data_IF_722959158089
#
_entry.id   IF_722959158089
#
_cell.length_a   1.000
_cell.length_b   1.000
_cell.length_c   1.000
_cell.angle_alpha   90.00
_cell.angle_beta   90.00
_cell.angle_gamma   90.00
#
_symmetry.space_group_name_H-M   'P 1'
#
loop_
_entity.id
_entity.type
_entity.pdbx_description
1 polymer ?
#
# COMPACT_ATOMS: atom_id res chain seq x y z
N UNK A 1 12.77 40.06 27.60
CA UNK A 1 12.95 40.37 26.52
C UNK A 1 14.40 40.34 26.66
N UNK A 2 15.03 39.38 25.65
CA UNK A 2 16.30 39.56 24.62
C UNK A 2 15.98 38.77 23.59
N UNK A 3 16.37 39.73 22.60
CA UNK A 3 16.30 39.51 20.88
C UNK A 3 17.42 37.99 20.90
N UNK A 4 16.69 37.29 20.43
CA UNK A 4 17.22 35.98 19.94
C UNK A 4 18.07 36.43 18.35
N UNK A 5 18.66 36.97 18.02
CA UNK A 5 19.13 37.73 16.43
C UNK A 5 20.65 37.20 16.54
N UNK A 6 20.98 36.01 16.77
CA UNK A 6 22.39 35.38 16.51
C UNK A 6 23.01 35.45 15.02
N UNK A 7 24.13 35.78 14.26
CA UNK A 7 24.41 35.94 13.36
C UNK A 7 24.10 35.03 12.08
N UNK A 8 23.86 33.65 12.74
CA UNK A 8 23.23 33.02 11.42
C UNK A 8 22.31 33.07 10.90
N UNK A 9 20.92 33.64 11.86
CA UNK A 9 19.69 34.10 11.12
C UNK A 9 19.55 35.19 10.06
N UNK A 10 20.89 35.96 9.94
CA UNK A 10 20.94 37.10 8.52
C UNK A 10 21.63 36.16 7.24
N UNK A 11 22.32 35.28 8.06
CA UNK A 11 22.74 34.24 6.84
C UNK A 11 21.92 33.45 5.58
N UNK A 12 20.75 32.99 6.83
CA UNK A 12 19.50 31.95 6.25
C UNK A 12 18.77 32.60 5.37
N UNK A 13 18.45 34.09 5.97
CA UNK A 13 17.59 34.93 4.69
C UNK A 13 18.13 35.73 3.17
N UNK A 14 19.06 35.08 3.19
CA UNK A 14 20.11 35.23 2.02
C UNK A 14 20.36 34.20 1.41
N UNK A 15 20.32 32.73 0.90
CA UNK A 15 20.63 32.00 0.85
C UNK A 15 19.33 31.20 0.97
N UNK A 16 18.55 30.60 -0.11
CA UNK A 16 17.54 29.70 -0.32
C UNK A 16 18.15 28.11 0.09
N UNK A 17 17.34 27.17 1.06
CA UNK A 17 17.59 26.23 1.13
C UNK A 17 18.34 26.38 2.64
N UNK A 18 19.39 27.04 3.09
CA UNK A 18 19.32 27.31 4.52
C UNK A 18 18.98 27.42 5.70
N UNK A 19 17.83 28.35 5.69
CA UNK A 19 16.11 27.82 6.61
C UNK A 19 16.12 26.27 7.10
N UNK A 20 15.91 25.69 6.06
CA UNK A 20 15.27 24.76 6.29
C UNK A 20 16.47 23.56 6.95
N UNK A 21 17.64 23.47 6.69
CA UNK A 21 18.55 22.54 7.19
C UNK A 21 18.59 22.90 8.92
N UNK A 22 18.49 24.06 9.29
CA UNK A 22 18.30 24.39 10.53
C UNK A 22 16.78 25.06 11.55
N UNK A 23 15.97 24.24 10.55
CA UNK A 23 14.57 23.99 11.05
C UNK A 23 14.93 22.67 11.67
N UNK A 24 14.09 22.31 13.03
CA UNK A 24 14.18 21.40 14.29
C UNK A 24 13.08 20.82 13.72
N UNK A 25 11.88 21.59 12.95
CA UNK A 25 10.96 21.00 12.25
C UNK A 25 10.69 20.54 10.88
N UNK A 26 11.63 20.41 10.43
CA UNK A 26 11.95 20.27 8.95
C UNK A 26 11.81 18.53 8.77
N UNK A 27 11.56 17.94 7.37
CA UNK A 27 11.18 16.23 7.53
C UNK A 27 12.39 15.83 6.89
N UNK A 28 12.42 14.32 8.10
CA UNK A 28 13.83 13.55 7.73
C UNK A 28 15.48 14.28 8.33
N UNK A 29 15.81 13.42 8.11
CA UNK A 29 17.25 13.09 8.92
C UNK A 29 18.17 14.23 7.98
N UNK A 30 19.37 14.90 8.51
CA UNK A 30 19.93 16.17 8.28
C UNK A 30 20.71 15.68 7.13
N UNK A 31 21.08 14.26 6.12
CA UNK A 31 21.21 14.08 4.79
C UNK A 31 20.58 14.37 4.06
N UNK A 32 19.19 14.11 4.44
CA UNK A 32 18.39 14.20 3.53
C UNK A 32 18.01 16.11 3.25
N UNK A 33 17.88 16.51 4.30
CA UNK A 33 18.23 17.78 4.39
C UNK A 33 18.86 18.68 3.39
N UNK A 34 20.00 18.54 3.39
CA UNK A 34 21.25 18.67 2.82
C UNK A 34 20.90 18.41 1.43
N UNK A 35 20.51 17.33 0.20
CA UNK A 35 19.96 16.97 -0.36
C UNK A 35 18.93 17.72 -1.02
N UNK A 36 17.50 17.73 -0.28
CA UNK A 36 16.80 18.89 -0.23
C UNK A 36 17.34 20.50 -0.72
N UNK A 37 18.12 21.04 0.24
CA UNK A 37 18.87 22.65 -0.10
C UNK A 37 19.33 22.72 -1.37
N UNK A 38 20.42 21.12 -1.61
CA UNK A 38 20.83 21.18 -2.84
C UNK A 38 20.06 21.26 -3.85
N UNK A 39 18.74 20.10 -4.07
CA UNK A 39 17.82 20.39 -4.85
C UNK A 39 17.28 22.04 -5.26
N UNK A 40 17.00 22.59 -4.17
CA UNK A 40 16.28 24.26 -4.15
C UNK A 40 17.38 24.73 -5.18
N UNK A 41 18.78 24.55 -5.05
CA UNK A 41 19.74 25.72 -5.59
C UNK A 41 20.18 25.31 -7.45
N UNK A 42 19.90 24.08 -7.19
CA UNK A 42 20.78 23.46 -8.36
C UNK A 42 19.17 23.30 -9.74
N UNK A 43 17.95 22.94 -9.07
CA UNK A 43 16.38 22.53 -9.40
C UNK A 43 16.70 20.85 -9.32
N UNK A 44 15.61 20.66 -9.26
CA UNK A 44 15.29 19.02 -8.89
C UNK A 44 15.67 18.30 -10.11
N UNK A 45 15.37 18.49 -11.20
CA UNK A 45 15.43 18.23 -12.62
C UNK A 45 16.77 17.02 -12.39
N UNK A 46 17.81 17.67 -12.23
CA UNK A 46 19.18 16.69 -12.69
C UNK A 46 19.21 15.39 -11.83
N UNK A 47 17.87 14.61 -10.61
CA UNK A 47 17.31 13.68 -10.77
C UNK A 47 16.27 13.06 -11.97
N UNK A 48 16.24 12.89 -12.96
CA UNK A 48 15.84 12.95 -14.07
C UNK A 48 15.05 12.02 -13.81
N UNK A 49 13.39 12.04 -14.35
CA UNK A 49 12.36 10.72 -14.23
C UNK A 49 11.68 11.04 -15.70
N UNK A 50 12.52 10.81 -16.61
CA UNK A 50 12.19 10.06 -17.86
C UNK A 50 11.86 8.89 -18.07
N UNK A 51 10.60 8.43 -18.64
CA UNK A 51 10.11 6.97 -18.97
C UNK A 51 11.35 5.70 -19.52
N UNK A 52 11.60 6.38 -20.55
CA UNK A 52 12.50 5.63 -21.49
C UNK A 52 13.73 5.64 -20.57
N UNK A 53 14.72 6.11 -20.16
CA UNK A 53 15.94 6.22 -18.95
C UNK A 53 15.79 5.42 -18.25
N UNK A 54 14.39 5.28 -17.49
CA UNK A 54 14.13 4.58 -16.54
C UNK A 54 14.14 3.05 -17.24
N UNK A 55 13.22 3.10 -18.40
CA UNK A 55 13.52 1.16 -18.81
C UNK A 55 14.25 1.18 -19.49
N UNK A 56 15.50 1.51 -20.16
CA UNK A 56 16.44 1.57 -20.46
C UNK A 56 17.39 0.65 -19.24
N UNK A 57 17.68 1.78 -18.15
CA UNK A 57 18.29 1.59 -17.04
C UNK A 57 17.62 0.37 -16.17
N UNK A 58 16.84 -0.26 -16.28
CA UNK A 58 16.01 -1.65 -15.89
C UNK A 58 16.39 -2.67 -16.39
N UNK A 59 16.47 -2.60 -18.10
CA UNK A 59 16.99 -3.79 -18.93
C UNK A 59 18.50 -3.70 -18.43
N UNK A 60 19.38 -2.34 -18.42
CA UNK A 60 20.76 -2.58 -18.37
C UNK A 60 21.18 -3.33 -16.85
N UNK A 61 20.12 -3.42 -15.90
CA UNK A 61 20.37 -3.51 -14.95
C UNK A 61 19.66 -5.48 -14.44
N UNK A 62 19.03 -5.31 -14.95
CA UNK A 62 18.41 -6.93 -15.23
C UNK A 62 19.23 -7.80 -16.39
N UNK A 63 19.82 -7.06 -17.48
CA UNK A 63 19.69 -7.78 -18.72
C UNK A 63 18.98 -8.13 -19.13
N UNK A 64 17.84 -7.96 -19.00
CA UNK A 64 16.64 -8.65 -20.19
C UNK A 64 16.02 -7.35 -20.88
N UNK A 65 15.26 -7.65 -21.79
CA UNK A 65 14.17 -7.05 -22.62
C UNK A 65 12.81 -7.14 -22.58
N UNK A 66 12.42 -8.24 -22.17
CA UNK A 66 10.81 -8.66 -22.28
C UNK A 66 9.98 -8.05 -21.17
N UNK A 67 8.98 -7.40 -22.08
CA UNK A 67 8.02 -6.71 -20.76
C UNK A 67 6.69 -7.72 -20.93
N UNK A 68 6.54 -8.35 -21.65
CA UNK A 68 5.47 -9.46 -21.95
C UNK A 68 4.40 -8.76 -22.89
N UNK A 69 3.88 -7.38 -22.45
CA UNK A 69 3.16 -6.70 -22.77
C UNK A 69 3.07 -4.87 -22.59
N UNK A 70 2.92 -3.95 -23.51
CA UNK A 70 3.26 -3.13 -23.33
C UNK A 70 2.40 -1.95 -22.34
N UNK A 71 0.77 -3.14 -21.60
CA UNK A 71 0.14 -1.90 -21.28
C UNK A 71 0.87 -1.46 -19.86
N UNK A 72 1.52 -1.58 -19.80
CA UNK A 72 2.37 -0.59 -18.24
C UNK A 72 2.90 0.67 -19.07
N UNK A 73 3.41 0.82 -20.34
CA UNK A 73 3.58 1.75 -20.63
C UNK A 73 2.95 3.00 -20.69
N UNK A 74 2.00 3.52 -20.91
CA UNK A 74 1.21 4.37 -20.62
C UNK A 74 0.98 4.70 -19.28
N UNK A 75 1.24 3.97 -18.56
CA UNK A 75 0.75 4.16 -16.73
C UNK A 75 2.15 4.90 -16.88
N UNK A 76 2.94 4.19 -16.96
CA UNK A 76 4.35 4.91 -16.56
C UNK A 76 4.34 6.17 -16.99
N UNK A 77 4.30 6.46 -18.52
CA UNK A 77 4.61 7.68 -18.72
C UNK A 77 3.56 9.00 -18.25
N UNK A 78 1.98 8.39 -17.19
CA UNK A 78 1.73 9.14 -16.94
C UNK A 78 1.84 9.38 -15.84
N UNK A 79 1.91 8.53 -15.08
CA UNK A 79 3.00 8.63 -14.08
C UNK A 79 4.11 9.83 -13.29
N UNK A 80 4.80 9.47 -14.65
CA UNK A 80 6.55 10.08 -14.12
C UNK A 80 5.94 11.40 -15.00
N UNK A 81 4.88 12.06 -15.86
CA UNK A 81 4.49 13.02 -15.97
C UNK A 81 4.46 13.94 -14.97
N UNK A 82 2.93 13.28 -14.08
CA UNK A 82 2.52 14.11 -13.05
C UNK A 82 3.45 14.08 -12.27
N UNK A 83 4.72 13.17 -11.71
CA UNK A 83 5.75 13.20 -10.91
C UNK A 83 6.29 14.32 -11.33
N UNK A 84 6.27 15.19 -12.63
CA UNK A 84 7.32 16.19 -13.18
C UNK A 84 6.63 17.28 -13.11
N UNK A 85 5.44 17.48 -13.00
CA UNK A 85 4.51 18.69 -13.14
C UNK A 85 3.53 19.01 -12.24
N UNK A 86 3.35 18.25 -11.34
CA UNK A 86 2.27 18.56 -10.27
C UNK A 86 2.66 18.09 -9.44
N UNK A 87 3.57 16.87 -8.33
CA UNK A 87 3.51 16.37 -7.29
C UNK A 87 4.64 17.34 -6.61
N UNK A 88 5.13 18.58 -7.35
CA UNK A 88 5.97 19.41 -6.48
C UNK A 88 7.53 18.61 -5.69
N UNK A 89 7.74 17.27 -6.38
CA UNK A 89 8.52 16.37 -5.32
C UNK A 89 10.07 16.98 -5.17
N UNK A 90 10.58 17.34 -3.98
CA UNK A 90 11.84 17.85 -4.03
C UNK A 90 12.92 16.33 -3.86
N UNK A 91 14.38 16.68 -4.07
CA UNK A 91 15.28 16.04 -4.50
C UNK A 91 15.15 14.56 -3.89
N UNK A 92 14.68 14.69 -2.68
CA UNK A 92 14.19 13.24 -2.24
C UNK A 92 13.09 12.51 -2.82
N UNK A 93 12.22 13.19 -2.84
CA UNK A 93 10.84 12.70 -3.43
C UNK A 93 11.30 11.98 -4.56
N UNK A 94 12.09 13.08 -5.83
CA UNK A 94 12.50 12.25 -7.07
C UNK A 94 13.32 11.52 -6.80
N UNK A 95 14.43 10.89 -5.98
CA UNK A 95 14.85 9.85 -5.90
C UNK A 95 14.67 8.80 -5.37
N UNK A 96 13.32 8.78 -4.29
CA UNK A 96 12.46 7.94 -3.77
C UNK A 96 11.54 7.27 -5.29
N UNK A 97 11.01 8.34 -6.00
CA UNK A 97 10.16 8.03 -7.18
C UNK A 97 10.71 6.71 -8.20
N UNK A 98 12.37 7.64 -8.47
CA UNK A 98 13.02 6.75 -9.14
C UNK A 98 13.25 5.45 -8.87
N UNK A 99 13.70 5.26 -7.45
CA UNK A 99 14.10 3.86 -7.21
C UNK A 99 12.91 2.86 -6.83
N UNK A 100 11.89 3.47 -6.43
CA UNK A 100 10.36 2.48 -6.97
C UNK A 100 9.93 2.18 -7.52
N UNK A 101 9.34 3.14 -8.77
CA UNK A 101 9.53 2.78 -10.04
C UNK A 101 10.69 1.75 -10.79
N UNK A 102 11.75 1.82 -10.94
CA UNK A 102 13.25 1.40 -11.31
C UNK A 102 12.74 0.12 -10.99
N UNK A 103 12.54 -0.41 -9.52
CA UNK A 103 12.23 -1.89 -9.14
C UNK A 103 10.92 -2.11 -9.63
N UNK A 104 9.98 -1.77 -9.40
CA UNK A 104 8.84 -2.24 -10.33
C UNK A 104 9.31 -2.74 -11.60
N UNK A 105 9.71 -1.76 -12.26
CA UNK A 105 10.15 -2.42 -13.69
C UNK A 105 11.43 -3.48 -14.06
N UNK A 106 12.25 -3.59 -12.62
CA UNK A 106 13.08 -4.67 -12.69
C UNK A 106 12.07 -6.08 -12.20
N UNK A 107 11.15 -5.62 -11.65
CA UNK A 107 10.48 -6.57 -11.64
C UNK A 107 9.87 -7.26 -12.25
N UNK A 108 9.17 -6.47 -13.36
CA UNK A 108 7.90 -7.47 -14.05
C UNK A 108 9.61 -7.90 -15.33
N UNK A 109 10.32 -7.30 -15.49
CA UNK A 109 11.55 -7.89 -16.61
C UNK A 109 11.60 -9.75 -16.02
N UNK A 110 12.23 -9.61 -14.40
CA UNK A 110 12.53 -11.03 -14.16
C UNK A 110 11.29 -11.76 -13.88
N UNK A 111 9.92 -11.58 -13.52
CA UNK A 111 8.64 -12.34 -13.57
C UNK A 111 8.52 -12.49 -15.05
N UNK A 112 8.56 -11.38 -15.99
CA UNK A 112 8.38 -12.31 -17.19
C UNK A 112 9.15 -13.74 -17.83
N UNK A 113 10.56 -12.91 -17.54
CA UNK A 113 11.47 -14.33 -17.50
C UNK A 113 11.20 -15.58 -17.25
N UNK A 114 10.45 -15.52 -15.85
CA UNK A 114 10.16 -17.03 -15.06
C UNK A 114 9.36 -17.71 -15.59
N UNK A 115 8.35 -16.29 -15.88
CA UNK A 115 7.02 -17.36 -16.72
C UNK A 115 7.14 -17.57 -18.26
N UNK A 116 8.24 -17.27 -18.87
CA UNK A 116 8.64 -17.94 -19.98
C UNK A 116 9.85 -18.96 -19.70
N UNK A 117 10.25 -18.91 -18.81
CA UNK A 117 11.38 -20.32 -18.24
C UNK A 117 10.66 -21.27 -17.78
N UNK A 118 9.31 -20.90 -17.12
CA UNK A 118 8.52 -21.99 -16.44
C UNK A 118 7.08 -21.71 -17.09
N UNK A 119 6.57 -21.89 -18.20
CA UNK A 119 5.27 -21.47 -18.42
C UNK A 119 4.39 -22.81 -17.67
N UNK A 120 4.21 -23.88 -16.88
CA UNK A 120 3.82 -24.11 -16.63
C UNK A 120 3.32 -23.42 -15.05
N UNK A 121 3.75 -22.62 -14.39
CA UNK A 121 3.26 -21.28 -13.63
C UNK A 121 2.04 -20.61 -14.33
N UNK A 122 1.71 -20.97 -15.35
CA UNK A 122 0.50 -19.56 -16.00
C UNK A 122 -0.75 -21.41 -15.83
N UNK A 123 -0.63 -22.21 -15.47
CA UNK A 123 -1.60 -23.35 -15.24
C UNK A 123 -1.89 -23.52 -13.40
N UNK A 124 -1.61 -23.10 -13.25
CA UNK A 124 -1.72 -22.94 -11.24
C UNK A 124 -3.31 -22.52 -11.38
N UNK A 125 -3.74 -23.19 -10.65
CA UNK A 125 -4.98 -22.34 -10.02
C UNK A 125 -5.73 -21.85 -8.86
N UNK A 126 -5.53 -20.34 -8.85
CA UNK A 126 -5.64 -19.88 -7.49
C UNK A 126 -7.87 -20.12 -6.87
N UNK A 127 -7.64 -20.85 -5.99
CA UNK A 127 -9.15 -21.42 -5.88
C UNK A 127 -9.35 -20.84 -4.76
N UNK A 128 -10.96 -20.23 -4.83
CA UNK A 128 -11.29 -19.49 -3.68
C UNK A 128 -10.76 -18.71 -2.68
N UNK A 129 -10.10 -17.66 -3.28
CA UNK A 129 -8.88 -17.20 -2.88
C UNK A 129 -9.95 -15.64 -2.02
N UNK A 130 -9.75 -16.02 -0.16
CA UNK A 130 -9.94 -14.57 0.21
C UNK A 130 -9.78 -13.49 -0.14
N UNK A 131 -10.33 -12.48 -0.03
CA UNK A 131 -9.99 -11.43 -0.09
C UNK A 131 -10.27 -10.15 1.09
N UNK A 132 -9.72 -10.30 2.33
CA UNK A 132 -9.92 -8.96 2.94
C UNK A 132 -9.80 -7.43 2.25
N UNK A 133 -11.37 -6.84 2.50
CA UNK A 133 -11.33 -5.53 1.75
C UNK A 133 -11.93 -4.58 2.62
N UNK A 134 -11.94 -3.34 2.54
CA UNK A 134 -12.48 -2.35 3.31
C UNK A 134 -11.95 -0.56 3.60
N UNK A 135 -12.79 0.01 4.32
CA UNK A 135 -12.04 1.21 4.01
C UNK A 135 -10.71 0.81 5.07
N UNK A 136 -9.27 1.87 4.99
CA UNK A 136 -8.44 1.65 5.87
C UNK A 136 -8.46 1.83 7.37
N UNK A 137 -7.49 0.94 7.97
CA UNK A 137 -8.05 1.06 9.55
C UNK A 137 -9.04 0.69 9.91
N UNK A 138 -9.38 -0.45 9.34
CA UNK A 138 -10.33 -1.36 10.22
C UNK A 138 -10.49 -2.69 10.56
N UNK A 139 -9.06 -2.58 11.10
CA UNK A 139 -8.69 -3.96 11.54
C UNK A 139 -8.28 -5.10 10.79
N UNK A 140 -8.03 -5.14 9.28
CA UNK A 140 -7.84 -6.05 8.47
C UNK A 140 -6.81 -6.84 8.33
N UNK A 141 -5.42 -5.63 8.66
CA UNK A 141 -4.26 -6.35 8.95
C UNK A 141 -3.95 -7.46 10.21
N UNK A 142 -4.68 -6.97 11.08
CA UNK A 142 -5.30 -7.73 12.60
C UNK A 142 -5.74 -8.91 11.77
N UNK A 143 -6.68 -9.12 11.26
CA UNK A 143 -7.89 -10.48 10.47
C UNK A 143 -6.86 -11.11 9.83
N UNK A 144 -5.54 -10.49 8.71
CA UNK A 144 -4.76 -11.04 7.99
C UNK A 144 -4.40 -11.95 8.52
N UNK A 145 -2.86 -10.86 9.18
CA UNK A 145 -2.13 -12.01 10.18
C UNK A 145 -2.53 -13.10 11.25
N UNK A 146 -3.74 -12.81 11.63
CA UNK A 146 -4.14 -13.74 12.52
C UNK A 146 -4.49 -14.96 11.45
N UNK A 147 -5.23 -15.00 10.51
CA UNK A 147 -5.61 -15.91 10.08
C UNK A 147 -4.06 -16.69 9.31
N UNK A 148 -3.26 -15.70 9.02
CA UNK A 148 -2.12 -16.43 8.55
C UNK A 148 -1.24 -16.99 9.58
N UNK A 149 -1.72 -17.37 10.65
CA UNK A 149 -0.70 -18.44 11.67
C UNK A 149 -1.12 -19.67 11.08
N UNK A 150 -2.83 -19.95 10.51
CA UNK A 150 -2.80 -21.34 9.98
C UNK A 150 -2.06 -21.68 8.63
N UNK A 151 -1.75 -22.72 9.11
CA UNK A 151 -0.34 -23.23 8.01
C UNK A 151 -1.16 -23.66 6.50
N UNK A 152 -2.11 -23.65 6.04
CA UNK A 152 -3.52 -24.02 5.39
C UNK A 152 -3.37 -22.59 4.29
N UNK A 153 -3.20 -22.06 5.11
CA UNK A 153 -3.66 -20.38 4.61
C UNK A 153 -1.74 -19.73 3.80
N UNK A 154 -2.11 -19.56 2.55
CA UNK A 154 -1.18 -18.74 1.51
C UNK A 154 -1.25 -17.17 2.02
N UNK A 155 -0.33 -16.24 2.05
CA UNK A 155 -0.33 -14.89 2.46
C UNK A 155 0.42 -14.58 2.20
N UNK A 156 0.38 -12.91 1.43
CA UNK A 156 1.84 -12.53 1.08
C UNK A 156 2.40 -12.31 2.17
N UNK A 157 3.68 -12.51 1.84
CA UNK A 157 4.98 -12.08 2.77
C UNK A 157 5.72 -10.47 2.67
N UNK A 158 5.63 -9.49 2.95
CA UNK A 158 6.12 -7.92 2.63
C UNK A 158 7.21 -8.25 1.56
N UNK A 159 8.50 -8.94 1.79
CA UNK A 159 9.56 -9.36 0.93
C UNK A 159 8.87 -10.02 -0.54
N UNK A 160 7.88 -11.00 -0.55
CA UNK A 160 7.54 -11.35 -1.58
C UNK A 160 6.51 -10.19 -2.58
N UNK A 161 5.88 -9.04 -2.18
CA UNK A 161 5.57 -7.91 -2.14
C UNK A 161 6.55 -7.04 -3.48
N UNK A 162 8.01 -7.17 -2.41
CA UNK A 162 8.96 -6.36 -2.66
C UNK A 162 9.75 -6.92 -4.09
N UNK A 163 9.84 -8.17 -3.72
CA UNK A 163 10.32 -8.71 -4.69
C UNK A 163 9.80 -10.25 -5.74
N UNK A 164 8.88 -10.28 -6.19
CA UNK A 164 8.17 -11.59 -6.69
C UNK A 164 9.00 -12.50 -6.66
N UNK A 165 10.39 -12.30 -7.99
CA UNK A 165 10.98 -12.96 -8.33
C UNK A 165 12.52 -13.13 -7.99
N UNK A 166 12.66 -14.48 -7.70
CA UNK A 166 12.48 -15.59 -8.16
C UNK A 166 11.47 -16.26 -7.86
N UNK A 167 10.80 -17.12 -8.09
CA UNK A 167 9.70 -18.25 -7.18
C UNK A 167 10.50 -18.00 -6.18
N UNK A 168 9.32 -18.72 -5.02
CA UNK A 168 9.97 -18.90 -3.68
C UNK A 168 10.23 -20.48 -3.29
N UNK A 169 10.91 -20.80 -2.69
CA UNK A 169 11.26 -22.16 -2.83
C UNK A 169 11.07 -22.89 -1.24
N UNK A 170 10.35 -23.75 -1.05
CA UNK A 170 9.74 -24.61 0.27
C UNK A 170 10.94 -25.21 1.35
N UNK A 171 11.80 -24.96 1.06
CA UNK A 171 13.47 -25.68 1.14
C UNK A 171 13.77 -24.69 2.00
N UNK A 172 13.73 -23.37 1.82
CA UNK A 172 14.22 -22.13 2.15
C UNK A 172 13.23 -21.07 2.37
N UNK A 173 12.28 -20.99 2.39
CA UNK A 173 10.83 -20.06 2.70
C UNK A 173 11.20 -19.59 3.64
N UNK A 174 11.92 -19.76 4.93
CA UNK A 174 11.45 -19.07 6.24
C UNK A 174 13.05 -18.23 6.08
N UNK A 175 13.98 -18.24 5.22
CA UNK A 175 15.05 -18.72 5.58
C UNK A 175 15.58 -17.30 3.87
N UNK A 176 15.02 -16.99 3.32
CA UNK A 176 15.25 -16.46 2.00
C UNK A 176 15.95 -15.53 1.90
N UNK A 177 16.62 -14.98 0.90
CA UNK A 177 17.72 -13.95 1.23
C UNK A 177 16.86 -12.50 0.58
N UNK A 178 16.26 -12.65 0.22
CA UNK A 178 15.18 -11.42 -0.19
C UNK A 178 14.46 -11.34 1.32
N UNK A 179 14.40 -11.75 2.26
CA UNK A 179 14.46 -11.39 3.62
C UNK A 179 15.00 -10.27 4.16
N UNK A 180 16.25 -10.64 4.57
CA UNK A 180 17.07 -9.77 5.01
C UNK A 180 17.06 -8.38 4.46
N UNK A 181 17.40 -8.63 3.03
CA UNK A 181 17.58 -7.23 2.15
C UNK A 181 15.75 -6.55 2.60
N UNK A 182 15.22 -7.03 2.54
CA UNK A 182 13.80 -6.33 3.01
C UNK A 182 13.81 -5.62 3.91
N UNK A 183 14.20 -6.65 5.45
CA UNK A 183 14.70 -5.69 6.46
C UNK A 183 15.44 -4.73 5.81
N UNK A 184 16.78 -4.83 5.82
CA UNK A 184 17.55 -3.48 5.02
C UNK A 184 17.13 -2.48 4.90
N UNK A 185 15.64 -2.38 3.48
CA UNK A 185 14.93 -1.47 3.13
C UNK A 185 13.64 -1.02 4.13
N UNK A 186 13.29 -2.17 4.78
CA UNK A 186 12.34 -1.12 6.06
C UNK A 186 13.18 -0.42 7.06
N UNK A 187 14.31 -0.78 7.41
CA UNK A 187 14.94 -0.29 8.70
C UNK A 187 15.42 1.38 7.72
N UNK A 188 15.78 1.54 6.56
CA UNK A 188 15.66 2.70 6.07
C UNK A 188 14.60 3.37 5.76
N UNK A 189 13.47 2.74 5.47
CA UNK A 189 12.48 3.86 5.54
C UNK A 189 11.98 4.26 6.98
N UNK A 190 12.50 3.34 8.20
CA UNK A 190 12.25 4.16 9.52
C UNK A 190 13.14 4.97 9.85
N UNK A 191 14.16 5.05 9.32
CA UNK A 191 14.72 6.34 9.48
C UNK A 191 14.65 7.52 8.53
N UNK A 192 14.10 7.46 7.44
CA UNK A 192 13.75 7.95 7.20
C UNK A 192 12.54 9.20 7.21
N UNK A 193 11.42 7.86 7.71
CA UNK A 193 10.03 8.94 8.25
C UNK A 193 10.07 7.92 9.10
N UNK A 194 10.48 7.92 10.46
CA UNK A 194 10.10 7.46 11.62
C UNK A 194 8.39 7.51 12.35
N UNK A 195 7.95 8.53 11.27
CA UNK A 195 6.31 8.29 11.75
C UNK A 195 5.88 7.24 11.16
N UNK A 196 6.16 6.26 10.07
CA UNK A 196 5.14 5.71 8.88
C UNK A 196 5.36 4.18 9.80
N UNK A 197 5.91 4.10 10.30
CA UNK A 197 6.19 2.96 10.94
C UNK A 197 4.79 2.74 12.42
N UNK A 198 4.50 3.82 12.99
CA UNK A 198 3.11 4.29 13.93
C UNK A 198 2.22 4.19 12.71
N UNK A 199 2.11 4.49 12.12
CA UNK A 199 1.19 4.42 11.03
C UNK A 199 0.74 2.95 9.74
N UNK A 200 1.82 2.57 9.69
CA UNK A 200 1.79 1.21 8.68
C UNK A 200 3.25 0.30 8.91
N UNK A 201 2.87 -0.44 9.93
CA UNK A 201 4.06 -1.30 10.31
C UNK A 201 4.30 -2.37 9.03
N UNK A 202 5.52 -2.37 9.11
CA UNK A 202 5.92 -3.55 7.78
C UNK A 202 6.70 -4.08 8.74
N UNK A 203 6.98 -5.84 8.63
CA UNK A 203 7.60 -7.00 8.73
C UNK A 203 8.25 -7.57 7.87
N UNK A 204 9.30 -7.99 7.26
CA UNK A 204 10.28 -8.93 6.12
C UNK A 204 9.01 -9.71 6.10
N UNK A 205 8.81 -10.73 6.65
CA UNK A 205 8.48 -12.23 7.12
C UNK A 205 6.85 -11.87 7.40
N UNK A 206 6.11 -10.99 8.03
CA UNK A 206 4.99 -10.84 7.80
C UNK A 206 3.74 -10.79 7.07
N UNK A 207 2.69 -11.10 6.73
CA UNK A 207 1.70 -10.89 5.90
C UNK A 207 1.98 -9.10 5.28
N UNK A 208 1.45 -8.75 3.62
CA UNK A 208 1.75 -7.18 3.48
C UNK A 208 0.15 -7.36 2.73
N UNK A 209 -0.24 -6.40 2.23
CA UNK A 209 -0.98 -5.61 1.02
C UNK A 209 -0.90 -6.09 -0.45
N UNK A 210 -1.71 -6.69 -0.69
CA UNK A 210 -1.82 -6.85 -2.34
C UNK A 210 -1.12 -5.97 -3.26
N UNK A 211 -1.29 -4.55 -2.76
CA UNK A 211 -0.70 -3.59 -3.28
C UNK A 211 0.47 -3.19 -4.00
N UNK A 212 1.04 -4.29 -3.31
CA UNK A 212 3.27 -4.57 -3.45
C UNK A 212 3.00 -5.01 -5.10
N UNK A 213 1.79 -6.11 -5.34
CA UNK A 213 1.54 -6.48 -6.59
C UNK A 213 0.83 -5.83 -7.35
N UNK A 214 0.10 -5.61 -7.14
CA UNK A 214 -0.68 -5.13 -8.23
C UNK A 214 -0.31 -3.64 -8.72
N UNK A 215 1.03 -2.99 -8.02
CA UNK A 215 1.69 -1.81 -8.58
C UNK A 215 2.49 -2.19 -9.69
N UNK A 216 2.75 -3.38 -9.97
CA UNK A 216 3.58 -4.35 -10.91
C UNK A 216 3.16 -3.71 -12.51
N UNK A 217 1.80 -3.10 -12.70
CA UNK A 217 1.03 -2.63 -14.11
C UNK A 217 1.44 -1.42 -14.11
N UNK A 218 2.19 -0.31 -12.95
CA UNK A 218 1.93 0.95 -12.63
C UNK A 218 1.09 1.42 -12.26
N UNK A 219 -0.32 1.02 -12.33
CA UNK A 219 -1.80 1.54 -12.39
C UNK A 219 -2.01 0.84 -10.55
N UNK A 220 -1.71 2.09 -9.98
CA UNK A 220 -2.06 2.05 -8.17
C UNK A 220 -2.14 3.69 -7.50
N UNK A 221 -2.83 3.60 -6.55
CA UNK A 221 -2.87 4.88 -5.94
C UNK A 221 -1.94 4.84 -4.70
N UNK A 222 -1.40 4.18 -4.68
CA UNK A 222 0.54 3.73 -3.36
C UNK A 222 1.07 5.22 -4.28
N UNK A 223 1.66 5.28 -5.39
CA UNK A 223 2.26 6.57 -5.75
C UNK A 223 1.92 7.84 -5.07
N UNK A 224 0.20 8.13 -4.25
CA UNK A 224 0.07 9.53 -4.26
C UNK A 224 0.82 9.17 -2.59
N UNK A 225 1.44 8.09 -1.55
CA UNK A 225 2.45 8.29 -0.64
C UNK A 225 3.31 9.16 -0.85
N UNK A 226 3.90 9.20 -2.04
CA UNK A 226 5.18 10.40 -2.67
C UNK A 226 4.83 11.87 -2.76
N UNK A 227 3.68 12.21 -3.01
CA UNK A 227 3.21 13.29 -3.48
C UNK A 227 1.64 13.51 -3.93
N UNK A 228 1.47 14.62 -4.56
CA UNK A 228 0.28 14.66 -4.67
C UNK A 228 0.23 14.55 -6.28
N UNK A 229 -0.24 13.22 -7.37
CA UNK A 229 -0.59 12.99 -8.76
C UNK A 229 -1.98 12.97 -9.29
N UNK A 230 -2.33 14.29 -9.20
CA UNK A 230 -3.62 14.52 -9.43
C UNK A 230 -4.68 14.07 -10.75
N UNK A 231 -3.61 14.34 -11.73
CA UNK A 231 -3.93 14.14 -12.99
C UNK A 231 -3.76 12.55 -13.53
N UNK A 232 -2.43 12.24 -12.73
CA UNK A 232 -2.51 10.65 -13.14
C UNK A 232 -3.91 9.60 -12.19
N UNK A 233 -4.02 10.15 -11.02
CA UNK A 233 -5.38 9.31 -10.59
C UNK A 233 -6.51 10.07 -11.41
N UNK A 234 -6.75 10.79 -11.74
CA UNK A 234 -8.18 11.04 -12.75
C UNK A 234 -8.24 10.22 -13.98
N UNK A 235 -6.56 10.31 -13.65
CA UNK A 235 -6.77 8.91 -14.86
C UNK A 235 -7.57 7.44 -15.12
N UNK A 236 -6.51 6.64 -13.55
CA UNK A 236 -6.63 5.93 -13.14
C UNK A 236 -7.98 5.20 -12.43
N UNK A 237 -8.90 6.77 -11.88
CA UNK A 237 -10.24 6.63 -11.29
C UNK A 237 -10.97 5.74 -12.68
N UNK A 238 -10.61 6.34 -13.78
CA UNK A 238 -11.31 5.56 -15.31
C UNK A 238 -11.17 4.24 -15.31
N UNK A 239 -9.69 3.67 -15.19
CA UNK A 239 -9.81 2.37 -15.14
C UNK A 239 -10.44 1.36 -15.50
N UNK A 240 -10.66 0.63 -15.50
CA UNK A 240 -11.63 -0.52 -15.68
C UNK A 240 -10.37 -1.56 -14.78
N UNK A 241 -9.53 -1.29 -14.46
CA UNK A 241 -8.22 -2.63 -13.90
C UNK A 241 -8.38 -3.63 -14.20
N UNK A 242 -8.91 -3.68 -15.65
CA UNK A 242 -8.74 -5.72 -15.95
C UNK A 242 -7.58 -5.84 -16.31
N UNK A 243 -6.84 -5.27 -17.17
CA UNK A 243 -5.06 -5.52 -17.14
C UNK A 243 -4.56 -6.18 -15.70
N UNK A 244 -4.68 -4.65 -14.84
CA UNK A 244 -3.91 -4.76 -13.37
C UNK A 244 -4.23 -6.44 -13.09
N UNK A 245 -5.79 -6.53 -12.51
CA UNK A 245 -6.05 -8.08 -12.03
C UNK A 245 -5.10 -8.86 -12.68
N UNK A 246 -5.64 -9.51 -14.12
CA UNK A 246 -4.92 -9.80 -15.07
C UNK A 246 -3.43 -10.24 -14.69
N UNK A 247 -2.95 -9.30 -14.64
CA UNK A 247 -1.24 -9.22 -14.51
C UNK A 247 -1.37 -10.28 -12.80
N UNK A 248 -1.92 -9.35 -11.91
CA UNK A 248 -1.83 -9.49 -10.52
C UNK A 248 -2.14 -11.03 -10.35
N UNK A 249 -3.38 -11.67 -11.10
CA UNK A 249 -3.30 -13.32 -11.02
C UNK A 249 -2.09 -14.05 -11.70
N UNK A 250 -1.33 -13.70 -12.50
CA UNK A 250 0.38 -14.27 -13.02
C UNK A 250 1.36 -14.21 -11.77
N UNK A 251 1.10 -12.97 -11.19
CA UNK A 251 1.84 -13.02 -9.86
C UNK A 251 1.42 -13.85 -8.33
N UNK A 252 0.14 -14.02 -8.70
CA UNK A 252 -0.07 -15.46 -7.91
C UNK A 252 -0.09 -16.20 -7.90
N UNK A 253 -0.01 -16.99 -8.81
CA UNK A 253 0.63 -18.00 -9.97
C UNK A 253 1.78 -18.38 -9.56
N UNK A 254 2.80 -17.46 -9.80
CA UNK A 254 4.32 -17.54 -9.89
C UNK A 254 4.40 -17.90 -8.50
N UNK A 255 4.02 -17.19 -7.44
CA UNK A 255 4.11 -17.49 -5.48
C UNK A 255 3.51 -18.75 -5.37
N UNK A 256 2.42 -19.07 -5.74
CA UNK A 256 2.06 -20.75 -5.77
C UNK A 256 2.50 -21.43 -5.81
N UNK A 257 2.87 -21.18 -7.12
CA UNK A 257 3.73 -22.45 -7.88
C UNK A 257 4.95 -22.86 -7.49
N UNK A 258 5.77 -21.33 -6.84
CA UNK A 258 7.39 -21.98 -6.11
C UNK A 258 6.75 -22.42 -4.64
N UNK A 259 5.06 -22.21 -4.00
CA UNK A 259 5.29 -22.24 -2.58
C UNK A 259 3.60 -22.41 -2.31
N UNK A 260 2.99 -23.28 -2.49
CA UNK A 260 2.04 -23.92 -2.62
C UNK A 260 1.19 -23.90 -1.10
N UNK A 261 -0.30 -23.47 -0.78
CA UNK A 261 -0.92 -23.54 -0.02
C UNK A 261 -2.22 -23.99 0.00
N UNK A 262 -3.10 -24.34 1.14
CA UNK A 262 -4.38 -24.95 0.56
C UNK A 262 -5.02 -23.53 -0.62
N UNK A 263 -5.38 -22.49 0.33
CA UNK A 263 -5.93 -21.17 -0.36
C UNK A 263 -5.43 -20.03 0.32
N UNK A 264 -5.72 -19.17 -0.36
CA UNK A 264 -5.11 -17.84 -0.34
C UNK A 264 -5.45 -16.71 0.24
N UNK A 265 -5.46 -16.14 1.77
CA UNK A 265 -5.44 -15.05 2.33
C UNK A 265 -5.40 -13.19 1.86
N UNK A 266 -5.64 -13.04 1.39
CA UNK A 266 -5.50 -11.40 0.52
C UNK A 266 -5.67 -10.63 1.04
N UNK A 267 -4.97 -9.30 0.94
CA UNK A 267 -6.03 -8.15 1.57
C UNK A 267 -5.37 -6.69 1.29
N UNK A 268 -5.96 -5.83 0.63
CA UNK A 268 -5.51 -4.37 0.59
C UNK A 268 -6.85 -3.65 0.13
N UNK A 269 -6.36 -2.37 1.13
CA UNK A 269 -8.18 -1.66 1.22
C UNK A 269 -7.92 -1.28 -0.70
N UNK A 270 -6.93 -1.08 -1.55
CA UNK A 270 -6.79 -0.82 -2.90
C UNK A 270 -7.66 -1.39 -3.81
N UNK A 271 -8.42 -2.64 -3.19
CA UNK A 271 -9.04 -3.49 -3.56
C UNK A 271 -10.70 -2.91 -3.59
N UNK A 272 -10.80 -2.00 -3.16
CA UNK A 272 -12.27 -1.18 -3.15
C UNK A 272 -12.29 -0.71 -4.50
N UNK A 273 -11.59 -0.29 -5.62
CA UNK A 273 -11.51 0.67 -6.43
C UNK A 273 -11.73 -0.24 -7.86
N UNK A 274 -10.93 -1.60 -7.60
CA UNK A 274 -10.99 -2.55 -8.51
C UNK A 274 -11.89 -3.98 -8.31
N UNK A 275 -12.69 -4.05 -7.62
CA UNK A 275 -13.77 -5.17 -6.82
C UNK A 275 -14.13 -5.74 -8.51
N UNK A 276 -14.80 -5.34 -9.48
CA UNK A 276 -15.63 -5.69 -10.42
C UNK A 276 -13.98 -6.58 -11.25
N UNK A 277 -12.99 -6.21 -11.17
CA UNK A 277 -11.81 -6.82 -12.19
C UNK A 277 -11.76 -7.79 -10.82
N UNK A 278 -11.40 -7.60 -9.66
CA UNK A 278 -11.25 -8.89 -8.88
C UNK A 278 -12.11 -10.04 -9.34
N UNK A 279 -13.43 -9.74 -9.20
CA UNK A 279 -14.31 -10.52 -9.04
C UNK A 279 -14.52 -11.29 -10.48
N UNK A 280 -14.24 -10.16 -11.79
CA UNK A 280 -14.05 -11.22 -13.08
C UNK A 280 -12.68 -12.22 -12.82
N UNK A 281 -11.97 -11.53 -12.41
CA UNK A 281 -10.60 -12.03 -12.36
C UNK A 281 -10.76 -13.55 -11.39
N UNK A 282 -10.99 -13.85 -10.71
CA UNK A 282 -11.56 -14.25 -9.12
C UNK A 282 -12.72 -14.81 -9.37
N UNK A 283 -13.93 -15.67 -10.07
CA UNK A 283 -15.18 -16.04 -10.30
C UNK A 283 -15.51 -16.80 -8.69
N UNK A 284 -14.86 -17.28 -7.83
CA UNK A 284 -14.96 -18.41 -6.81
C UNK A 284 -14.23 -17.44 -6.04
N UNK A 285 -13.99 -15.84 -5.74
CA UNK A 285 -13.18 -15.46 -4.59
C UNK A 285 -14.70 -15.12 -3.41
N UNK A 286 -13.92 -15.39 -2.09
CA UNK A 286 -14.67 -14.71 -1.00
C UNK A 286 -14.28 -13.09 -0.44
N UNK A 287 -14.85 -12.61 -0.61
CA UNK A 287 -14.82 -11.14 0.26
C UNK A 287 -15.13 -10.76 1.35
N UNK A 288 -14.35 -10.58 2.07
CA UNK A 288 -14.31 -9.98 3.99
C UNK A 288 -13.82 -9.14 3.70
N UNK A 289 -15.70 -7.92 4.25
CA UNK A 289 -15.29 -6.51 4.16
C UNK A 289 -15.37 -6.49 5.66
N UNK A 290 -14.34 -5.40 6.08
CA UNK A 290 -14.62 -4.96 6.86
C UNK A 290 -14.75 -3.87 7.20
N UNK A 291 -15.96 -3.17 8.73
CA UNK A 291 -16.24 -1.94 8.56
C UNK A 291 -16.03 -1.26 9.98
N UNK A 292 -15.70 -0.16 9.91
CA UNK A 292 -15.17 1.00 10.78
C UNK A 292 -16.41 2.45 10.71
N UNK A 293 -16.88 2.88 11.66
CA UNK A 293 -17.02 4.43 11.64
C UNK A 293 -15.88 5.38 10.62
N UNK A 294 -16.50 5.88 9.64
CA UNK A 294 -15.98 6.76 8.31
C UNK A 294 -15.26 7.32 9.20
N UNK A 295 -15.91 8.61 10.35
CA UNK A 295 -14.64 9.28 11.35
C UNK A 295 -13.75 9.27 11.81
N UNK A 296 -13.38 8.22 12.06
CA UNK A 296 -12.17 7.48 12.91
C UNK A 296 -11.04 7.17 11.70
N UNK A 297 -11.50 6.52 10.31
CA UNK A 297 -11.01 5.87 9.54
C UNK A 297 -9.75 7.16 8.82
N UNK A 298 -11.16 8.48 7.77
CA UNK A 298 -10.69 9.34 7.17
C UNK A 298 -9.49 10.46 7.49
N UNK A 299 -9.66 10.59 8.68
CA UNK A 299 -8.25 11.23 9.54
C UNK A 299 -7.03 10.39 9.43
N UNK A 300 -7.03 9.31 9.44
CA UNK A 300 -5.82 8.20 9.54
C UNK A 300 -5.22 8.05 8.41
N UNK A 301 -5.74 7.72 7.20
CA UNK A 301 -5.65 7.81 5.88
C UNK A 301 -4.41 8.94 5.79
N UNK A 302 -5.63 10.65 5.66
CA UNK A 302 -4.48 11.71 5.49
C UNK A 302 -3.45 11.49 6.65
N UNK A 303 -3.24 11.20 7.84
CA UNK A 303 -2.31 11.65 8.66
C UNK A 303 -1.18 10.21 7.82
N UNK A 304 -1.52 9.05 7.73
CA UNK A 304 -0.33 8.15 6.77
C UNK A 304 0.38 9.09 5.66
N UNK A 305 -0.86 9.38 4.96
CA UNK A 305 0.24 10.56 3.55
C UNK A 305 0.48 11.62 3.88
N UNK A 306 0.36 11.71 5.11
CA UNK A 306 1.29 13.32 5.28
C UNK A 306 3.02 12.57 5.95
N UNK A 307 2.55 11.66 6.37
CA UNK A 307 4.18 11.74 7.23
C UNK A 307 4.87 11.43 5.54
N UNK A 308 4.50 10.69 4.77
CA UNK A 308 5.73 10.50 3.40
C UNK A 308 5.36 12.02 2.80
N UNK A 309 4.40 12.45 2.34
CA UNK A 309 4.30 13.78 1.43
C UNK A 309 5.23 14.98 2.25
N UNK A 310 5.23 15.06 3.65
CA UNK A 310 6.18 15.78 4.05
C UNK A 310 8.20 15.53 3.71
N UNK A 311 8.20 14.42 3.42
CA UNK A 311 9.38 14.18 3.23
C UNK A 311 9.81 14.18 1.58
N UNK A 312 8.97 13.77 1.20
CA UNK A 312 9.21 13.89 -0.36
C UNK A 312 8.73 15.53 -1.24
N UNK A 313 8.06 15.94 -0.82
CA UNK A 313 7.33 17.02 -1.71
C UNK A 313 7.78 18.27 -0.91
N UNK A 314 7.25 19.57 -1.48
CA UNK A 314 7.66 21.02 -1.06
C UNK A 314 6.05 21.56 -0.75
N UNK A 315 5.02 21.32 -1.38
CA UNK A 315 4.12 21.28 -1.05
C UNK A 315 2.94 20.40 -0.09
N UNK A 316 3.41 19.85 0.44
CA UNK A 316 2.53 19.08 1.84
C UNK A 316 1.47 19.93 2.18
N UNK A 317 0.64 19.94 1.97
CA UNK A 317 -1.05 20.47 2.90
C UNK A 317 -1.65 19.71 3.15
N UNK A 318 -1.87 19.23 4.54
CA UNK A 318 -2.72 18.28 4.62
C UNK A 318 -4.04 18.41 4.72
N UNK A 319 -4.40 19.75 4.90
CA UNK A 319 -6.02 20.14 4.91
C UNK A 319 -6.39 20.41 4.07
N UNK A 320 -5.86 20.03 2.53
CA UNK A 320 -6.40 20.44 1.35
C UNK A 320 -6.36 18.34 1.12
N UNK A 321 -5.80 17.92 1.34
CA UNK A 321 -5.55 16.11 1.59
C UNK A 321 -7.01 15.30 1.71
N UNK A 322 -7.36 16.22 3.21
CA UNK A 322 -8.91 15.44 3.29
C UNK A 322 -10.11 15.44 2.79
N UNK A 323 -10.42 16.58 2.34
CA UNK A 323 -11.49 16.45 1.29
C UNK A 323 -11.43 15.49 -0.16
N UNK A 324 -10.57 15.83 -0.48
CA UNK A 324 -9.82 14.80 -1.70
C UNK A 324 -10.10 12.95 -1.54
N UNK A 325 -9.67 12.82 -0.58
CA UNK A 325 -9.80 11.41 0.30
C UNK A 325 -10.72 11.01 0.56
N UNK A 326 -11.96 12.03 1.01
CA UNK A 326 -12.56 11.26 1.62
C UNK A 326 -13.35 11.45 0.27
N UNK A 327 -13.96 12.59 -0.55
CA UNK A 327 -14.96 11.72 -1.76
C UNK A 327 -14.51 11.09 -2.71
N UNK A 328 -13.19 10.28 -2.44
CA UNK A 328 -12.81 8.93 -3.67
C UNK A 328 -12.77 7.40 -2.28
N UNK A 329 -12.74 7.82 -1.09
CA UNK A 329 -13.16 6.47 0.06
C UNK A 329 -14.75 6.20 0.03
N UNK A 330 -15.28 7.55 -0.19
CA UNK A 330 -17.37 7.72 -0.09
C UNK A 330 -17.53 6.72 -1.70
N UNK A 331 -16.87 7.83 -2.74
CA UNK A 331 -16.82 6.57 -4.21
C UNK A 331 -16.48 5.28 -4.29
N UNK A 332 -15.56 4.63 -3.49
CA UNK A 332 -14.97 3.55 -3.22
C UNK A 332 -16.43 2.61 -2.76
N UNK A 333 -16.36 3.25 -1.35
CA UNK A 333 -17.82 2.21 -0.85
C UNK A 333 -19.02 2.04 -1.79
N UNK A 334 -19.32 3.21 -2.63
CA UNK A 334 -20.50 3.34 -3.70
C UNK A 334 -20.36 2.00 -4.67
N UNK A 335 -18.79 2.13 -5.05
CA UNK A 335 -18.61 1.42 -6.17
C UNK A 335 -18.85 -0.21 -5.47
N UNK A 336 -18.30 -0.44 -3.99
CA UNK A 336 -18.43 -1.53 -3.69
C UNK A 336 -20.08 -2.21 -3.07
N UNK A 337 -20.62 -0.85 -2.83
CA UNK A 337 -21.96 -1.65 -2.81
C UNK A 337 -22.82 -2.11 -3.84
N UNK A 338 -22.86 -1.33 -5.11
CA UNK A 338 -23.30 -1.29 -6.43
C UNK A 338 -22.71 -2.89 -6.81
N UNK A 339 -21.28 -2.98 -6.60
CA UNK A 339 -20.59 -4.14 -7.16
C UNK A 339 -21.51 -5.40 -6.09
N UNK A 340 -21.67 -5.37 -4.65
CA UNK A 340 -22.48 -6.32 -4.24
C UNK A 340 -23.80 -6.93 -4.52
N UNK A 341 -24.62 -5.69 -4.82
CA UNK A 341 -26.12 -5.57 -5.56
C UNK A 341 -25.72 -6.48 -7.24
N UNK A 342 -25.25 -6.48 -7.38
CA UNK A 342 -25.16 -7.36 -8.78
C UNK A 342 -24.82 -8.41 -8.49
N UNK A 343 -23.51 -8.54 -7.64
CA UNK A 343 -22.98 -10.25 -7.79
C UNK A 343 -23.62 -11.23 -6.67
N UNK A 344 -24.32 -10.41 -5.95
CA UNK A 344 -24.82 -11.25 -4.66
C UNK A 344 -23.97 -10.74 -3.64
N UNK A 345 -25.29 -11.10 -1.92
CA UNK A 345 -24.53 -11.07 -0.65
C UNK A 345 -23.75 -12.05 -0.36
N UNK A 346 -23.91 -13.57 -1.18
CA UNK A 346 -23.76 -14.77 -0.70
C UNK A 346 -21.91 -14.79 -0.73
N UNK A 347 -21.05 -14.14 -1.69
CA UNK A 347 -19.53 -13.67 -1.40
C UNK A 347 -18.76 -13.21 -0.62
N UNK A 348 -20.04 -12.13 -0.11
CA UNK A 348 -19.06 -11.44 1.01
C UNK A 348 -19.90 -12.06 2.71
N UNK A 349 -18.48 -11.45 3.15
CA UNK A 349 -18.55 -11.63 4.85
C UNK A 349 -18.43 -10.02 5.28
N UNK A 350 -19.10 -9.97 6.13
CA UNK A 350 -18.72 -8.67 6.85
C UNK A 350 -18.67 -8.59 8.26
N UNK A 351 -17.30 -7.77 8.57
CA UNK A 351 -16.81 -8.01 9.58
C UNK A 351 -16.79 -6.62 10.57
N UNK A 352 -17.22 -6.29 11.49
CA UNK A 352 -17.03 -5.17 12.53
C UNK A 352 -16.02 -5.10 12.98
N UNK A 353 -15.19 -4.14 13.20
CA UNK A 353 -13.99 -3.64 13.87
C UNK A 353 -14.18 -4.14 15.30
N UNK A 354 -15.21 -3.54 15.57
CA UNK A 354 -15.73 -3.63 17.47
C UNK A 354 -15.35 -5.17 17.76
N UNK A 355 -16.32 -5.83 17.08
CA UNK A 355 -15.97 -7.08 17.13
C UNK A 355 -14.89 -8.09 17.39
N UNK A 356 -14.16 -7.31 16.39
CA UNK A 356 -13.06 -7.96 15.98
C UNK A 356 -11.40 -7.77 16.95
N UNK A 357 -11.79 -6.59 17.53
CA UNK A 357 -10.80 -5.75 17.98
C UNK A 357 -11.20 -6.40 19.89
N UNK A 358 -12.48 -6.72 20.06
CA UNK A 358 -12.98 -7.57 21.42
C UNK A 358 -12.37 -8.97 21.50
N UNK A 359 -13.00 -9.54 20.35
CA UNK A 359 -12.75 -10.98 20.76
C UNK A 359 -12.03 -11.63 18.73
N UNK A 360 -10.79 -11.44 18.83
CA UNK A 360 -10.17 -11.22 17.21
C UNK A 360 -10.19 -13.22 17.09
N UNK A 361 -9.79 -14.09 18.03
CA UNK A 361 -9.60 -15.29 18.00
C UNK A 361 -11.12 -15.92 16.91
N UNK A 362 -11.86 -15.28 17.91
CA UNK A 362 -13.52 -16.03 17.73
C UNK A 362 -14.07 -15.67 16.82
N UNK A 363 -13.37 -14.15 15.88
CA UNK A 363 -13.88 -13.73 14.80
C UNK A 363 -13.47 -14.40 13.33
N UNK A 364 -11.99 -14.69 13.89
CA UNK A 364 -11.16 -15.42 12.89
C UNK A 364 -11.74 -17.00 12.50
N UNK A 365 -12.37 -17.68 13.58
CA UNK A 365 -12.99 -18.65 13.78
C UNK A 365 -14.52 -18.86 13.16
N UNK A 366 -14.62 -18.38 13.29
CA UNK A 366 -16.27 -18.23 12.45
C UNK A 366 -16.29 -17.45 11.15
N UNK A 367 -14.92 -17.03 10.60
CA UNK A 367 -14.50 -16.69 9.17
C UNK A 367 -14.29 -17.78 8.29
N UNK A 368 -13.63 -18.38 8.95
CA UNK A 368 -13.62 -19.85 8.39
C UNK A 368 -14.21 -20.92 8.43
N UNK A 369 -15.24 -20.68 9.44
CA UNK A 369 -16.32 -21.89 9.28
C UNK A 369 -17.62 -21.58 8.20
N UNK A 370 -17.45 -19.80 7.96
CA UNK A 370 -18.37 -19.25 7.11
C UNK A 370 -17.99 -19.33 5.63
N UNK A 371 -16.52 -19.55 5.35
CA UNK A 371 -15.88 -19.60 4.20
C UNK A 371 -15.75 -21.15 4.03
N UNK A 372 -16.08 -22.24 4.83
CA UNK A 372 -16.06 -23.18 4.83
C UNK A 372 -14.66 -24.10 4.88
N UNK A 373 -13.76 -23.35 5.57
CA UNK A 373 -12.20 -23.72 5.35
C UNK A 373 -12.07 -24.25 7.14
N UNK A 374 -12.10 -25.53 7.52
CA UNK A 374 -11.46 -25.84 8.67
C UNK A 374 -10.45 -25.31 9.80
N UNK A 375 -10.46 -24.62 10.37
CA UNK A 375 -9.51 -23.81 11.56
C UNK A 375 -9.17 -25.40 12.16
N UNK A 376 -7.59 -25.61 12.39
CA UNK A 376 -7.09 -26.48 13.77
C UNK A 376 -7.00 -26.14 14.64
N UNK A 377 -6.95 -26.53 15.69
CA UNK A 377 -6.32 -26.25 17.36
C UNK A 377 -5.09 -26.05 17.42
N UNK A 378 -4.14 -26.06 16.07
CA UNK A 378 -2.75 -25.61 16.09
C UNK A 378 -2.83 -24.13 15.76
N UNK A 379 -3.94 -23.94 15.01
CA UNK A 379 -3.89 -22.70 14.10
C UNK A 379 -4.13 -21.78 15.22
N UNK A 380 -5.29 -21.97 15.74
CA UNK A 380 -6.01 -21.42 17.33
C UNK A 380 -4.97 -20.97 18.01
N UNK A 381 -4.24 -21.94 18.11
CA UNK A 381 -3.30 -21.78 19.62
C UNK A 381 -1.99 -21.38 19.00
N UNK A 382 -1.56 -21.20 17.50
CA UNK A 382 -0.38 -20.57 17.11
C UNK A 382 -1.14 -18.51 17.59
N UNK A 383 -2.28 -18.23 16.76
CA UNK A 383 -3.39 -17.15 16.93
C UNK A 383 -3.02 -16.52 17.74
N UNK A 384 -3.47 -17.44 19.57
CA UNK A 384 -3.20 -16.76 20.65
C UNK A 384 -1.92 -16.54 20.87
N UNK A 385 -1.01 -17.10 20.79
CA UNK A 385 0.64 -16.80 21.50
C UNK A 385 0.83 -15.60 20.10
N UNK A 386 0.71 -15.34 19.16
CA UNK A 386 1.11 -14.23 18.70
C UNK A 386 0.50 -13.40 19.10
N UNK A 387 -0.73 -12.87 19.02
CA UNK A 387 -1.64 -12.09 20.28
C UNK A 387 -0.79 -11.40 21.55
N UNK A 388 -0.68 -12.94 22.04
CA UNK A 388 0.13 -12.30 23.30
C UNK A 388 1.58 -11.23 22.95
N UNK A 389 2.05 -12.15 22.62
CA UNK A 389 3.46 -11.12 21.58
C UNK A 389 3.28 -9.35 20.87
N UNK A 390 2.16 -9.67 20.52
CA UNK A 390 1.20 -8.38 19.43
C UNK A 390 0.82 -7.39 19.60
N UNK A 391 0.71 -7.12 21.03
CA UNK A 391 -0.13 -6.05 21.38
C UNK A 391 -0.42 -5.00 21.01
N UNK A 392 -1.40 -3.80 20.70
CA UNK A 392 -1.94 -2.90 20.09
C UNK A 392 -1.41 -1.85 20.45
N UNK A 393 -0.52 -1.25 19.83
CA UNK A 393 0.12 0.44 20.15
C UNK A 393 1.55 -0.09 20.75
N UNK A 394 1.74 -1.09 20.41
CA UNK A 394 3.74 -1.50 20.48
C UNK A 394 4.22 -0.57 20.18
N UNK A 395 3.98 0.02 18.67
CA UNK A 395 5.18 1.18 17.88
C UNK A 395 4.54 2.80 18.73
N UNK A 396 3.65 2.64 19.49
CA UNK A 396 2.85 4.22 19.65
C UNK A 396 1.80 4.52 19.10
N UNK A 397 1.26 5.86 19.72
CA UNK A 397 -0.20 6.18 19.47
C UNK A 397 -0.24 7.28 18.46
N UNK A 398 -0.74 7.08 17.24
CA UNK A 398 -0.22 8.34 16.07
C UNK A 398 -1.54 9.21 16.45
N UNK A 399 -1.29 10.48 16.86
CA UNK A 399 -2.26 11.57 17.34
C UNK A 399 -2.87 12.14 16.14
N UNK A 400 -4.08 11.84 15.52
CA UNK A 400 -4.64 13.02 14.33
C UNK A 400 -6.31 13.31 14.44
N UNK A 401 -6.31 14.61 13.89
CA UNK A 401 -7.78 14.96 14.45
C UNK A 401 -8.44 15.32 12.60
N UNK A 402 -9.03 15.60 12.39
CA UNK A 402 -10.75 15.65 11.24
C UNK A 402 -10.04 17.07 11.11
N UNK A 403 -9.64 18.10 11.87
CA UNK A 403 -10.00 19.32 11.65
C UNK A 403 -8.22 19.46 10.77
N UNK A 404 -7.24 18.80 11.53
CA UNK A 404 -6.19 18.94 11.02
C UNK A 404 -6.02 18.12 9.18
N UNK A 405 -6.92 17.42 8.58
CA UNK A 405 -7.09 17.54 7.68
C UNK A 405 -7.93 18.46 6.36
N UNK A 406 -8.80 19.30 6.91
CA UNK A 406 -9.62 20.30 6.62
C UNK A 406 -11.29 19.35 6.45
N UNK A 407 -11.43 18.54 7.35
CA UNK A 407 -12.58 17.57 7.59
C UNK A 407 -13.35 17.93 9.12
N UNK A 408 -14.92 17.83 8.82
CA UNK A 408 -15.59 18.09 9.94
C UNK A 408 -16.29 16.80 10.18
N UNK A 409 -16.83 16.11 11.66
CA UNK A 409 -17.22 14.79 11.50
C UNK A 409 -18.85 14.82 10.80
N UNK A 410 -19.54 15.92 10.85
CA UNK A 410 -20.90 16.27 9.82
C UNK A 410 -20.28 16.20 8.43
N UNK A 411 -19.40 16.87 7.56
CA UNK A 411 -18.88 16.09 6.13
C UNK A 411 -18.91 14.78 6.06
N UNK A 412 -18.32 14.64 6.74
CA UNK A 412 -17.72 12.96 6.57
C UNK A 412 -19.23 12.03 6.87
N UNK A 413 -19.83 11.86 7.88
CA UNK A 413 -21.25 11.62 8.01
C UNK A 413 -22.01 11.84 6.68
N UNK A 414 -21.86 12.65 6.32
CA UNK A 414 -22.72 13.11 5.23
C UNK A 414 -22.41 12.30 3.84
N UNK A 415 -21.16 12.29 3.09
CA UNK A 415 -20.37 11.46 2.71
C UNK A 415 -20.19 10.50 2.43
N UNK A 416 -20.57 9.72 3.57
CA UNK A 416 -21.00 8.08 3.71
C UNK A 416 -22.51 7.59 3.94
N UNK A 417 -23.43 8.73 4.09
CA UNK A 417 -24.47 8.70 4.07
C UNK A 417 -25.53 7.13 3.60
N UNK A 418 -24.97 6.83 2.63
CA UNK A 418 -25.39 5.47 2.63
C UNK A 418 -24.65 3.95 2.79
N UNK A 419 -23.58 4.50 3.06
CA UNK A 419 -22.96 3.07 3.44
C UNK A 419 -22.99 3.10 5.16
N UNK A 420 -23.30 3.81 6.00
CA UNK A 420 -23.49 4.19 7.36
C UNK A 420 -25.34 3.54 7.29
N UNK A 421 -25.70 3.87 6.48
CA UNK A 421 -26.93 3.20 6.56
C UNK A 421 -27.47 1.64 6.51
N UNK A 422 -26.80 0.84 5.21
CA UNK A 422 -26.69 -0.08 5.22
C UNK A 422 -25.88 -0.73 5.89
N UNK A 423 -24.68 -0.49 7.03
CA UNK A 423 -23.70 -1.32 7.38
C UNK A 423 -24.01 -0.57 8.64
N UNK A 424 -25.34 -0.14 9.48
CA UNK A 424 -25.36 0.38 10.73
C UNK A 424 -24.83 -0.79 12.08
N UNK A 425 -25.16 -2.41 11.40
CA UNK A 425 -25.02 -3.05 12.70
C UNK A 425 -23.57 -3.63 13.00
N UNK A 426 -23.06 -3.39 11.63
CA UNK A 426 -21.17 -3.53 11.76
C UNK A 426 -20.07 -2.01 12.24
N UNK A 427 -20.89 -0.90 12.63
CA UNK A 427 -19.97 0.37 12.83
C UNK A 427 -20.23 0.47 14.12
#
# INVERSE_FOLDING_TARGET
MSDGNGPLSGLARKLPGLSSLLDADAPGPLPIRMLNAAGHRLGNSWIGLDPDDMVTRAERATRLSDWGDDKFRDALDRLLESARSEANLNAMGRLMIRNYVGRILENRLKVERDLKTHPSILSEEIRRPVFIVGLPRTGSTLLQRLLARDPAVRSLQTWETMYPSPPPEPSTYDCDPRIPLTDKRLKMLDWLAPGFAAAHELVAGEPEECVGLLQTSLKSYCFDLFGDFASYRSWLDEDDQRATYAYYRKLLQLLQWGYPKDHWVLKSPFHLWGLDALLETFPDAIIVQTHREPVQVAPSLCSLLSVTHRLCSDSAQPEAMGPIWLERLAAAMDTVMNARERVGEDRFVDISYRRLAANPVKVASELNDRCGFALSSTAVTAMRAWLGSNQQHKRGVHHYTLESFGLDARRVNQAFARYRKRFADYL
#
